data_IF_454723927843
#
_entry.id   IF_454723927843
#
_cell.length_a   1.000
_cell.length_b   1.000
_cell.length_c   1.000
_cell.angle_alpha   90.00
_cell.angle_beta   90.00
_cell.angle_gamma   90.00
#
_symmetry.space_group_name_H-M   'P 1'
#
loop_
_entity.id
_entity.type
_entity.pdbx_description
1 polymer ?
#
# COMPACT_ATOMS: atom_id res chain seq x y z
N UNK A 1 -14.42 6.71 -0.12
CA UNK A 1 -12.96 7.33 0.10
C UNK A 1 -11.69 7.41 -0.33
N UNK A 2 -12.47 7.76 -1.52
CA UNK A 2 -11.63 7.92 -2.77
C UNK A 2 -9.88 9.40 -2.81
N UNK A 3 -10.45 9.89 -1.71
CA UNK A 3 -9.59 11.53 -1.63
C UNK A 3 -8.15 11.20 -0.43
N UNK A 4 -8.27 10.38 0.24
CA UNK A 4 -6.95 10.12 1.37
C UNK A 4 -6.15 9.91 0.42
N UNK A 5 -5.18 10.04 0.65
CA UNK A 5 -3.61 10.00 0.28
C UNK A 5 -3.34 8.31 0.84
N UNK A 6 -3.40 8.75 1.67
CA UNK A 6 -2.85 7.47 2.70
C UNK A 6 -3.14 6.38 2.22
N UNK A 7 -4.63 6.69 1.98
CA UNK A 7 -5.52 5.16 1.80
C UNK A 7 -4.91 4.73 0.17
N UNK A 8 -4.63 5.47 -0.51
CA UNK A 8 -4.37 5.55 -2.26
C UNK A 8 -2.57 5.03 -2.11
N UNK A 9 -1.89 5.22 -1.19
CA UNK A 9 -0.78 4.89 -1.29
C UNK A 9 -0.63 3.30 -0.93
N UNK A 10 -1.99 3.23 0.78
CA UNK A 10 -1.36 1.88 1.04
C UNK A 10 -2.56 0.46 -0.02
N UNK A 11 -3.07 1.21 -0.57
CA UNK A 11 -4.21 0.43 -1.90
C UNK A 11 -3.02 -0.05 -2.89
N UNK A 12 -2.54 0.73 -3.19
CA UNK A 12 -1.00 0.17 -4.26
C UNK A 12 -0.31 -0.27 -3.83
N UNK A 13 0.23 -0.10 -2.72
CA UNK A 13 1.48 -0.93 -2.32
C UNK A 13 1.00 -2.58 -1.65
N UNK A 14 -0.62 -2.80 -0.99
CA UNK A 14 -0.91 -3.80 -1.34
C UNK A 14 -1.50 -4.57 -2.38
N UNK A 15 -1.69 -4.09 -3.39
CA UNK A 15 -2.40 -4.62 -4.56
C UNK A 15 -1.13 -4.86 -5.32
N UNK A 16 0.34 -4.67 -5.11
CA UNK A 16 1.28 -4.81 -6.19
C UNK A 16 2.33 -5.03 -5.27
N UNK A 17 2.17 -5.87 -3.87
CA UNK A 17 2.68 -6.62 -2.72
C UNK A 17 4.20 -7.40 -3.39
N UNK A 18 3.87 -7.83 -4.62
CA UNK A 18 5.39 -8.69 -5.03
C UNK A 18 6.70 -8.09 -5.41
N UNK A 19 6.52 -6.90 -5.26
CA UNK A 19 7.62 -5.66 -6.08
C UNK A 19 7.87 -4.69 -4.91
N UNK A 20 8.81 -3.98 -4.80
CA UNK A 20 9.22 -2.70 -4.57
C UNK A 20 9.24 -1.43 -5.38
N UNK A 21 9.24 -0.45 -4.54
CA UNK A 21 8.70 0.85 -5.43
C UNK A 21 9.21 1.89 -5.01
N UNK A 22 9.91 2.65 -5.99
CA UNK A 22 10.61 3.88 -5.86
C UNK A 22 9.61 4.64 -5.38
N UNK A 23 9.90 6.59 -4.97
CA UNK A 23 8.72 7.44 -4.52
C UNK A 23 8.11 8.05 -5.71
N UNK A 24 9.06 7.85 -7.01
CA UNK A 24 8.74 8.36 -8.17
C UNK A 24 7.53 7.36 -8.79
N UNK A 25 7.47 6.13 -8.51
CA UNK A 25 6.81 5.55 -8.98
C UNK A 25 5.34 5.64 -7.65
N UNK A 26 5.42 5.81 -6.62
CA UNK A 26 4.46 5.42 -5.55
C UNK A 26 3.64 6.72 -6.42
N UNK A 27 3.93 7.64 -6.32
CA UNK A 27 3.71 8.89 -6.78
C UNK A 27 3.32 8.66 -7.87
N UNK A 28 3.22 8.37 -8.99
CA UNK A 28 2.45 8.30 -10.35
C UNK A 28 1.77 7.15 -10.15
N UNK A 29 1.54 6.02 -9.44
CA UNK A 29 0.50 4.97 -9.38
C UNK A 29 -0.62 5.17 -8.71
N UNK A 30 -0.60 6.11 -7.18
CA UNK A 30 -1.53 6.31 -6.62
C UNK A 30 -1.90 7.64 -6.65
N UNK A 31 -1.75 8.36 -7.69
CA UNK A 31 -1.99 9.92 -8.39
C UNK A 31 -1.81 10.90 -7.15
N UNK A 32 -0.70 11.23 -5.94
CA UNK A 32 -0.21 12.00 -4.94
C UNK A 32 0.35 12.45 -5.09
N UNK A 33 0.51 13.99 -4.71
CA UNK A 33 1.06 14.79 -5.18
C UNK A 33 2.76 14.23 -4.29
N UNK A 34 3.83 14.71 -4.73
CA UNK A 34 5.23 14.60 -4.77
C UNK A 34 5.52 15.21 -3.10
N UNK A 35 5.39 16.27 -2.75
CA UNK A 35 5.21 16.93 -1.58
C UNK A 35 4.53 16.22 -0.35
N UNK A 36 2.99 15.97 -0.55
CA UNK A 36 2.48 14.80 0.08
C UNK A 36 2.80 13.23 0.60
N UNK A 37 3.42 12.92 -0.92
CA UNK A 37 4.31 11.74 -0.30
C UNK A 37 5.83 11.87 0.64
N UNK A 38 6.24 12.93 0.72
CA UNK A 38 7.17 13.15 1.28
C UNK A 38 7.00 12.96 2.86
N UNK A 39 5.63 14.10 2.84
CA UNK A 39 4.97 13.72 4.57
C UNK A 39 5.04 12.23 4.92
N UNK A 40 3.94 11.18 3.77
CA UNK A 40 3.31 10.37 4.41
C UNK A 40 4.54 9.24 4.52
N UNK A 41 5.36 8.97 3.67
CA UNK A 41 5.95 7.98 3.63
C UNK A 41 7.03 7.45 4.57
N UNK A 42 7.65 8.57 5.20
CA UNK A 42 8.28 8.89 6.54
C UNK A 42 7.74 8.10 7.82
N UNK A 43 6.08 9.02 7.98
CA UNK A 43 5.43 8.45 9.05
C UNK A 43 5.26 6.63 8.73
N UNK A 44 5.14 6.16 7.60
CA UNK A 44 4.60 4.96 7.41
C UNK A 44 5.88 4.45 7.45
N UNK A 45 7.13 4.61 7.37
CA UNK A 45 8.40 3.54 7.82
C UNK A 45 8.78 3.94 9.38
N UNK A 46 8.14 4.70 10.16
CA UNK A 46 8.07 4.99 11.27
C UNK A 46 7.27 4.34 11.85
N UNK A 47 5.71 3.95 11.46
CA UNK A 47 4.73 3.12 11.89
C UNK A 47 4.80 1.66 12.15
N UNK A 48 6.04 1.45 10.80
CA UNK A 48 6.46 -0.35 10.41
C UNK A 48 5.32 -0.79 9.35
N UNK A 49 4.68 0.36 8.75
CA UNK A 49 3.74 -0.49 7.61
C UNK A 49 4.14 -0.21 6.31
N UNK A 50 5.30 0.45 6.26
CA UNK A 50 6.11 -0.36 4.96
C UNK A 50 7.43 -0.18 5.66
N UNK A 51 8.53 -0.64 4.24
CA UNK A 51 9.68 -1.32 4.73
C UNK A 51 10.71 -0.61 3.45
N UNK A 52 11.64 -0.21 3.42
CA UNK A 52 12.71 -0.20 2.45
C UNK A 52 13.29 -2.03 2.49
N UNK A 53 12.71 -2.43 0.69
CA UNK A 53 13.19 -3.49 0.81
C UNK A 53 14.79 -3.72 0.17
N UNK A 54 14.81 -2.73 -0.77
CA UNK A 54 16.05 -2.13 -1.17
C UNK A 54 16.80 -0.88 -1.28
N UNK A 55 18.13 -0.79 -2.31
CA UNK A 55 18.21 0.60 -2.31
C UNK A 55 19.16 0.53 -3.89
N UNK A 56 18.60 1.23 -4.66
CA UNK A 56 19.17 0.87 -6.15
C UNK A 56 19.52 2.76 -6.40
N UNK A 57 20.84 2.68 -6.43
CA UNK A 57 21.92 3.73 -6.56
C UNK A 57 21.34 4.52 -5.16
N UNK A 58 20.93 5.87 -5.56
CA UNK A 58 20.38 6.57 -4.58
C UNK A 58 18.61 6.97 -4.36
N UNK A 59 17.94 5.50 -4.47
CA UNK A 59 16.58 5.62 -4.30
C UNK A 59 16.25 4.69 -3.40
N UNK A 60 15.49 4.77 -2.27
CA UNK A 60 14.49 3.53 -1.65
C UNK A 60 13.73 3.08 -2.58
N UNK A 61 13.73 1.52 -2.47
CA UNK A 61 12.64 1.10 -2.85
C UNK A 61 11.68 0.76 -1.88
N UNK A 62 9.92 1.10 -1.56
CA UNK A 62 9.33 0.44 -0.56
C UNK A 62 8.42 -0.74 -1.01
N UNK A 63 8.05 -1.38 -0.19
CA UNK A 63 7.09 -1.91 0.05
C UNK A 63 6.37 -2.52 1.52
N UNK A 64 5.35 -2.84 0.65
CA UNK A 64 4.44 -3.14 2.62
C UNK A 64 4.58 -4.03 3.35
N UNK A 65 4.76 -3.82 4.55
CA UNK A 65 4.94 -4.76 5.59
C UNK A 65 3.97 -5.96 6.42
N UNK A 66 3.81 -6.96 5.11
CA UNK A 66 2.82 -7.86 6.07
C UNK A 66 2.85 -8.41 6.96
N UNK A 67 4.80 -8.15 7.71
CA UNK A 67 4.19 -8.65 9.30
C UNK A 67 3.44 -7.82 10.20
N UNK A 68 3.49 -6.04 9.90
CA UNK A 68 2.57 -5.40 10.60
C UNK A 68 1.46 -5.99 10.96
N UNK A 69 0.89 -6.04 12.00
CA UNK A 69 -0.39 -6.49 12.65
C UNK A 69 -1.70 -5.61 11.58
N UNK A 70 -1.25 -4.29 11.84
CA UNK A 70 -2.43 -3.70 11.28
C UNK A 70 -2.55 -4.27 9.53
N UNK A 71 -1.37 -4.31 8.93
CA UNK A 71 -1.16 -4.76 7.64
C UNK A 71 -1.87 -5.88 7.53
N UNK A 72 -1.74 -6.84 8.32
CA UNK A 72 -2.40 -8.65 8.20
C UNK A 72 -3.79 -8.29 8.26
N UNK A 73 -4.92 -7.49 9.35
CA UNK A 73 -5.75 -7.17 9.74
C UNK A 73 -6.06 -6.76 8.37
N UNK A 74 -5.36 -5.57 7.34
CA UNK A 74 -6.23 -5.24 5.83
C UNK A 74 -6.43 -5.87 5.08
N UNK A 75 -5.59 -7.45 5.27
CA UNK A 75 -5.19 -8.61 3.96
C UNK A 75 -6.91 -9.37 4.10
N UNK A 76 -6.85 -9.33 5.94
CA UNK A 76 -7.87 -10.28 5.92
C UNK A 76 -9.50 -9.68 5.78
N UNK A 77 -9.66 -8.42 5.98
CA UNK A 77 -10.69 -7.35 5.60
C UNK A 77 -10.21 -7.71 3.70
N UNK A 78 -9.56 -7.49 3.32
CA UNK A 78 -9.63 -7.65 1.71
C UNK A 78 -10.36 -8.82 1.51
N UNK A 79 -9.64 -10.11 1.90
CA UNK A 79 -9.95 -11.20 1.70
C UNK A 79 -11.42 -11.69 1.92
N UNK A 80 -11.91 -11.37 3.08
CA UNK A 80 -13.13 -11.38 3.82
C UNK A 80 -14.34 -10.62 2.47
N UNK A 81 -13.93 -9.18 2.05
CA UNK A 81 -15.19 -8.71 1.16
C UNK A 81 -14.87 -9.53 -0.05
N UNK A 82 -13.69 -10.04 -0.60
CA UNK A 82 -13.62 -10.30 -1.52
C UNK A 82 -14.52 -12.30 -1.88
N UNK A 83 -14.51 -12.46 -0.88
CA UNK A 83 -15.13 -13.99 -0.62
C UNK A 83 -16.71 -13.37 -0.63
N UNK A 84 -16.98 -12.50 -0.01
CA UNK A 84 -19.01 -12.09 0.13
C UNK A 84 -19.38 -11.74 -1.10
N UNK A 85 -18.11 -10.62 -1.55
CA UNK A 85 -18.32 -11.03 -2.66
C UNK A 85 -18.61 -11.94 -4.23
N UNK A 86 -17.62 -12.86 -4.43
CA UNK A 86 -18.27 -14.00 -4.67
C UNK A 86 -19.32 -14.40 -4.99
N UNK A 87 -19.79 -14.81 -3.35
CA UNK A 87 -20.88 -15.67 -3.29
C UNK A 87 -21.75 -14.72 -3.72
N UNK A 88 -21.99 -13.77 -3.54
CA UNK A 88 -23.33 -13.15 -4.07
C UNK A 88 -23.45 -13.01 -5.07
N UNK A 89 -22.31 -13.05 -6.22
CA UNK A 89 -22.15 -13.40 -8.04
C UNK A 89 -22.53 -14.87 -8.31
N UNK A 90 -22.47 -16.08 -7.18
CA UNK A 90 -22.75 -17.53 -7.78
C UNK A 90 -23.95 -17.86 -7.30
N UNK A 91 -24.48 -16.83 -6.22
CA UNK A 91 -25.73 -17.00 -5.76
C UNK A 91 -26.73 -16.61 -6.86
N UNK A 92 -26.51 -15.44 -7.66
CA UNK A 92 -26.84 -14.64 -8.96
C UNK A 92 -27.14 -15.66 -9.86
#
# INVERSE_FOLDING_TARGET
>A
MGDNPTARILDFLIENDRDSWTLVEIRDSAEVGYSTLKIIMPQMLKNDLVIIKKKVSKSNLYTINKDNPIIKKIYELYNTINQTEIKRFIKQ
#
